data_IF_436161508088
#
_entry.id   IF_436161508088
#
_cell.length_a   1.000
_cell.length_b   1.000
_cell.length_c   1.000
_cell.angle_alpha   90.00
_cell.angle_beta   90.00
_cell.angle_gamma   90.00
#
_symmetry.space_group_name_H-M   'P 1'
#
loop_
_entity.id
_entity.type
_entity.pdbx_description
1 polymer ?
#
# COMPACT_ATOMS: atom_id res chain seq x y z
N UNK A 1 12.22 9.67 7.76
CA UNK A 1 13.69 8.95 7.74
C UNK A 1 14.25 8.69 9.07
N UNK A 2 15.41 7.88 9.00
CA UNK A 2 16.18 7.69 10.44
C UNK A 2 16.83 9.47 10.99
N UNK A 3 16.81 10.33 10.61
CA UNK A 3 16.99 12.16 11.12
C UNK A 3 16.11 12.28 11.88
N UNK A 4 14.70 11.48 11.06
CA UNK A 4 13.68 12.80 11.72
C UNK A 4 13.03 11.58 12.86
N UNK A 5 13.42 10.09 12.85
CA UNK A 5 13.24 9.32 14.10
C UNK A 5 14.03 9.34 15.41
N UNK A 6 15.65 9.64 14.75
CA UNK A 6 16.41 8.91 15.81
C UNK A 6 17.96 10.22 16.21
N UNK A 7 17.60 11.51 15.00
CA UNK A 7 18.11 12.10 15.22
C UNK A 7 20.02 12.15 14.48
N UNK A 8 20.04 10.69 13.58
CA UNK A 8 21.31 10.38 13.05
C UNK A 8 21.46 11.11 11.74
N UNK A 9 22.32 12.10 11.80
CA UNK A 9 22.87 12.66 10.50
C UNK A 9 23.97 12.05 9.42
N UNK A 10 24.41 10.49 10.30
CA UNK A 10 25.37 9.78 9.86
C UNK A 10 25.53 9.36 8.58
N UNK A 11 24.48 8.97 8.33
CA UNK A 11 23.83 8.35 6.78
C UNK A 11 23.48 9.52 5.98
N UNK A 12 23.25 10.79 6.00
CA UNK A 12 23.48 11.75 5.30
C UNK A 12 24.08 12.34 4.75
N UNK A 13 25.06 12.39 5.88
CA UNK A 13 26.59 12.98 5.46
C UNK A 13 27.34 12.18 4.96
N UNK A 14 27.16 10.78 5.08
CA UNK A 14 27.85 9.39 4.05
C UNK A 14 27.00 10.05 2.85
N UNK A 15 26.19 9.84 2.50
CA UNK A 15 25.34 10.12 1.00
C UNK A 15 25.77 11.42 0.43
N UNK A 16 25.67 12.67 1.65
CA UNK A 16 26.10 13.90 0.68
C UNK A 16 27.83 13.93 0.47
N UNK A 17 28.68 13.22 1.34
CA UNK A 17 30.42 12.74 0.43
C UNK A 17 30.65 12.22 -0.73
N UNK A 18 29.66 10.90 -0.54
CA UNK A 18 29.69 10.46 -2.08
C UNK A 18 28.94 10.78 -3.43
N UNK A 19 27.56 11.98 -3.14
CA UNK A 19 26.52 12.87 -3.82
C UNK A 19 27.83 13.58 -4.65
N UNK A 20 28.24 14.32 -3.81
CA UNK A 20 29.84 15.29 -3.32
C UNK A 20 31.02 15.04 -3.96
N UNK A 21 31.21 13.99 -4.62
CA UNK A 21 32.23 12.82 -5.19
C UNK A 21 32.54 13.43 -6.61
N UNK A 22 33.86 14.34 -6.32
CA UNK A 22 33.97 14.83 -7.95
C UNK A 22 35.06 13.95 -8.04
N UNK A 23 34.93 13.52 -10.01
CA UNK A 23 36.41 12.20 -10.70
C UNK A 23 36.55 13.90 -11.56
N UNK A 24 37.55 13.99 -11.99
CA UNK A 24 37.50 14.90 -13.41
C UNK A 24 36.69 16.48 -13.33
N UNK A 25 36.55 16.79 -12.24
CA UNK A 25 35.86 18.07 -12.40
C UNK A 25 34.59 17.75 -12.50
N UNK A 26 33.59 16.71 -12.38
CA UNK A 26 32.19 16.76 -12.28
C UNK A 26 32.20 16.03 -11.27
N UNK A 27 30.57 16.15 -11.12
CA UNK A 27 30.27 15.41 -9.96
C UNK A 27 29.48 14.23 -10.09
N UNK A 28 30.54 12.98 -10.87
CA UNK A 28 29.96 11.89 -11.60
C UNK A 28 28.62 11.45 -11.08
N UNK A 29 28.27 11.06 -9.82
CA UNK A 29 27.21 10.66 -9.32
C UNK A 29 25.83 11.08 -9.84
N UNK A 30 26.27 12.71 -9.56
CA UNK A 30 24.09 13.04 -10.07
C UNK A 30 24.44 13.62 -11.57
N UNK A 31 25.61 13.47 -12.35
CA UNK A 31 25.62 12.92 -13.90
C UNK A 31 24.89 11.87 -14.36
N UNK A 32 25.26 10.83 -13.33
CA UNK A 32 25.36 9.48 -13.59
C UNK A 32 23.50 8.88 -13.35
N UNK A 33 23.24 9.58 -12.39
CA UNK A 33 21.66 9.11 -11.60
C UNK A 33 20.61 9.87 -11.38
N UNK A 34 21.18 11.39 -11.87
CA UNK A 34 20.40 12.36 -12.61
C UNK A 34 19.56 13.07 -11.11
N UNK A 35 20.32 12.54 -10.18
CA UNK A 35 19.23 13.17 -8.85
C UNK A 35 19.73 13.39 -7.61
N UNK A 36 19.17 13.45 -6.21
CA UNK A 36 19.82 13.44 -5.11
C UNK A 36 19.43 12.45 -4.25
N UNK A 37 20.49 11.41 -3.69
CA UNK A 37 20.37 10.63 -3.30
C UNK A 37 19.56 10.49 -1.74
N UNK A 38 18.37 10.02 -1.64
CA UNK A 38 17.67 9.88 -0.68
C UNK A 38 17.65 9.30 0.28
N UNK A 39 17.59 10.14 1.48
CA UNK A 39 18.12 9.86 2.81
C UNK A 39 17.29 8.11 2.93
N UNK A 40 18.74 7.16 3.49
CA UNK A 40 17.93 5.92 3.81
C UNK A 40 16.71 6.04 4.58
N UNK A 41 15.14 5.11 4.51
CA UNK A 41 14.61 4.99 5.09
C UNK A 41 13.47 5.86 4.30
N UNK A 42 13.54 6.89 2.99
CA UNK A 42 12.75 7.69 2.38
C UNK A 42 12.90 6.81 1.03
N UNK A 43 13.26 5.94 0.92
CA UNK A 43 13.62 5.12 -0.26
C UNK A 43 11.93 4.36 -1.10
N UNK A 44 11.53 5.29 -2.16
CA UNK A 44 10.57 4.29 -2.58
C UNK A 44 11.06 3.16 -3.00
N UNK A 45 9.82 2.35 -3.66
CA UNK A 45 10.09 1.01 -4.07
C UNK A 45 11.39 0.93 -5.43
N UNK A 46 11.01 1.77 -6.18
CA UNK A 46 12.07 1.62 -7.74
C UNK A 46 13.74 1.86 -6.92
N UNK A 47 13.99 2.60 -5.72
CA UNK A 47 15.41 2.41 -5.51
C UNK A 47 15.25 1.40 -4.21
N UNK A 48 14.50 0.74 -3.69
CA UNK A 48 14.45 -0.37 -3.25
C UNK A 48 15.11 -1.52 -4.44
N UNK A 49 14.22 -1.44 -5.15
CA UNK A 49 14.25 -2.13 -6.42
C UNK A 49 15.99 -1.93 -7.03
N UNK A 50 16.17 -1.37 -7.25
CA UNK A 50 17.92 -1.20 -7.77
C UNK A 50 18.84 -1.76 -6.93
N UNK A 51 18.69 -1.38 -5.61
CA UNK A 51 19.34 -1.89 -4.52
C UNK A 51 19.52 -3.78 -4.97
N UNK A 52 18.23 -4.50 -4.63
CA UNK A 52 18.50 -5.39 -5.05
C UNK A 52 19.27 -5.98 -6.45
N UNK A 53 19.07 -5.60 -7.14
CA UNK A 53 20.28 -5.43 -8.76
C UNK A 53 21.87 -5.37 -8.50
N UNK A 54 21.49 -4.66 -7.51
CA UNK A 54 22.96 -4.24 -7.25
C UNK A 54 23.76 -5.30 -6.68
N UNK A 55 22.79 -5.53 -5.45
CA UNK A 55 23.16 -6.77 -4.67
C UNK A 55 23.09 -8.24 -5.14
N UNK A 56 22.36 -8.35 -6.39
CA UNK A 56 22.60 -9.62 -7.07
C UNK A 56 23.68 -9.63 -7.83
N UNK A 57 24.44 -8.23 -8.24
CA UNK A 57 25.55 -8.44 -8.93
C UNK A 57 26.93 -8.46 -8.37
N UNK A 58 26.85 -8.03 -6.93
CA UNK A 58 27.54 -8.18 -5.65
C UNK A 58 27.82 -9.67 -5.88
N UNK A 59 26.89 -10.31 -5.37
CA UNK A 59 26.78 -11.87 -5.06
C UNK A 59 27.43 -12.66 -6.51
N UNK A 60 26.92 -12.28 -7.57
CA UNK A 60 27.47 -12.49 -8.92
C UNK A 60 28.87 -12.71 -8.93
N UNK A 61 29.47 -11.91 -8.26
CA UNK A 61 31.04 -11.42 -8.23
C UNK A 61 31.48 -12.34 -7.03
N UNK A 62 31.15 -12.44 -6.14
CA UNK A 62 31.50 -13.27 -5.16
C UNK A 62 31.43 -14.79 -5.41
N UNK A 63 30.76 -15.23 -5.93
CA UNK A 63 30.45 -16.24 -6.18
C UNK A 63 30.81 -17.03 -7.88
N UNK A 64 31.20 -16.10 -8.26
CA UNK A 64 31.71 -16.52 -9.93
C UNK A 64 30.63 -16.68 -10.50
N UNK A 65 29.22 -16.42 -10.64
CA UNK A 65 28.44 -17.04 -11.06
C UNK A 65 28.28 -16.57 -12.46
N UNK A 66 28.60 -17.19 -13.14
CA UNK A 66 28.33 -17.02 -15.45
C UNK A 66 27.19 -16.41 -15.15
N UNK A 67 27.63 -15.05 -16.38
CA UNK A 67 26.46 -14.17 -16.43
C UNK A 67 25.31 -14.95 -16.87
N UNK A 68 25.07 -15.95 -17.95
CA UNK A 68 24.47 -16.34 -18.70
C UNK A 68 23.43 -17.01 -17.81
N UNK A 69 23.01 -17.45 -16.68
CA UNK A 69 23.28 -18.12 -15.21
C UNK A 69 21.95 -16.79 -14.63
N UNK A 70 22.90 -16.33 -14.31
CA UNK A 70 22.34 -14.54 -14.00
C UNK A 70 21.02 -13.82 -14.83
N UNK A 71 20.78 -13.85 -16.20
CA UNK A 71 20.01 -13.71 -17.22
C UNK A 71 19.20 -14.89 -17.40
N UNK A 72 19.37 -15.86 -17.27
CA UNK A 72 18.52 -16.95 -17.15
C UNK A 72 17.49 -17.14 -15.53
N UNK A 73 17.74 -16.92 -14.66
CA UNK A 73 17.25 -16.25 -13.92
C UNK A 73 16.18 -15.36 -13.24
N UNK A 74 16.94 -14.30 -13.91
CA UNK A 74 15.77 -12.93 -13.81
C UNK A 74 15.25 -13.35 -14.73
N UNK A 75 15.11 -13.71 -15.57
CA UNK A 75 14.21 -13.97 -16.73
C UNK A 75 12.79 -14.79 -16.28
N UNK A 76 13.71 -16.29 -15.44
CA UNK A 76 12.81 -17.04 -14.98
C UNK A 76 11.78 -15.94 -13.76
N UNK A 77 12.52 -15.56 -13.00
CA UNK A 77 12.07 -14.70 -12.16
C UNK A 77 10.53 -13.80 -12.87
N UNK A 78 11.10 -13.15 -13.97
CA UNK A 78 9.90 -12.17 -14.50
C UNK A 78 9.33 -12.78 -14.95
N UNK A 79 9.11 -14.16 -15.51
CA UNK A 79 7.49 -15.07 -16.40
C UNK A 79 7.13 -15.75 -14.88
N UNK A 80 7.31 -16.07 -13.16
CA UNK A 80 6.64 -16.11 -12.32
C UNK A 80 6.00 -15.64 -12.10
N UNK A 81 6.20 -14.16 -12.27
CA UNK A 81 5.70 -12.94 -11.76
C UNK A 81 4.88 -12.30 -12.84
N UNK A 82 4.55 -12.62 -13.85
CA UNK A 82 4.31 -12.34 -14.69
C UNK A 82 2.38 -12.45 -14.50
N UNK A 83 1.73 -13.54 -14.30
CA UNK A 83 0.67 -13.69 -14.04
C UNK A 83 0.22 -12.73 -12.77
N UNK A 84 0.63 -12.88 -11.61
CA UNK A 84 0.62 -11.43 -10.47
C UNK A 84 0.55 -9.81 -11.22
N UNK A 85 1.19 -9.61 -11.76
CA UNK A 85 1.24 -8.33 -12.64
C UNK A 85 0.41 -8.09 -13.16
N UNK A 86 0.27 -9.08 -13.83
CA UNK A 86 -1.26 -8.57 -14.68
C UNK A 86 -2.62 -8.52 -14.15
N UNK A 87 -2.68 -9.26 -12.93
CA UNK A 87 -3.79 -8.79 -12.04
C UNK A 87 -3.34 -7.60 -11.44
N UNK A 88 -2.23 -7.20 -11.02
CA UNK A 88 -1.91 -5.93 -10.30
C UNK A 88 -2.32 -5.19 -11.17
N UNK A 89 -2.06 -4.88 -12.57
CA UNK A 89 -2.39 -4.00 -13.70
C UNK A 89 -3.98 -3.59 -13.96
N UNK A 90 -4.78 -4.85 -13.91
CA UNK A 90 -6.40 -4.89 -13.87
C UNK A 90 -6.85 -4.52 -12.49
N UNK A 91 -6.45 -4.78 -11.17
CA UNK A 91 -6.87 -4.04 -9.85
C UNK A 91 -6.71 -2.74 -10.40
N UNK A 92 -5.79 -2.36 -10.49
CA UNK A 92 -5.38 -0.26 -10.74
C UNK A 92 -6.64 -0.22 -11.56
N UNK A 93 -6.35 -0.57 -13.11
CA UNK A 93 -7.14 -0.16 -13.95
C UNK A 93 -8.66 -0.34 -13.38
N UNK A 94 -8.85 -1.33 -12.32
CA UNK A 94 -10.49 -1.11 -12.01
C UNK A 94 -10.97 0.31 -10.80
N UNK A 95 -9.66 0.36 -10.15
CA UNK A 95 -9.29 1.35 -9.47
C UNK A 95 -9.79 2.73 -9.76
N UNK A 96 -8.82 2.96 -11.17
CA UNK A 96 -8.86 4.56 -11.83
C UNK A 96 -10.27 4.98 -12.59
N UNK A 97 -11.23 3.31 -12.84
CA UNK A 97 -12.21 3.27 -13.30
C UNK A 97 -13.49 3.91 -12.48
N UNK A 98 -13.09 3.04 -11.10
CA UNK A 98 -14.31 3.51 -9.68
C UNK A 98 -13.83 5.01 -9.42
N UNK A 99 -12.84 5.52 -9.52
CA UNK A 99 -12.91 6.93 -9.16
C UNK A 99 -13.13 7.81 -10.73
N UNK A 100 -13.25 7.92 -11.55
CA UNK A 100 -13.93 8.20 -12.76
C UNK A 100 -15.34 8.61 -12.98
N UNK A 101 -15.56 6.67 -12.76
CA UNK A 101 -16.82 7.41 -12.77
C UNK A 101 -17.89 7.07 -11.04
N UNK A 102 -18.32 8.03 -11.09
CA UNK A 102 -18.98 8.44 -9.22
C UNK A 102 -19.90 8.08 -9.27
N UNK A 103 -20.15 6.87 -9.31
CA UNK A 103 -21.34 6.23 -8.86
C UNK A 103 -21.12 5.52 -7.29
N UNK A 104 -20.02 5.04 -7.18
CA UNK A 104 -19.42 4.90 -5.48
C UNK A 104 -19.39 6.54 -4.91
N UNK A 105 -19.26 7.72 -5.09
CA UNK A 105 -19.78 9.05 -4.14
C UNK A 105 -21.54 9.03 -3.97
N UNK A 106 -22.22 8.65 -5.29
CA UNK A 106 -23.56 8.53 -5.09
C UNK A 106 -24.09 8.04 -4.49
N UNK A 107 -23.87 6.83 -4.09
CA UNK A 107 -24.05 5.78 -2.83
C UNK A 107 -23.82 6.18 -1.59
N UNK A 108 -22.43 6.74 -1.75
CA UNK A 108 -22.14 7.15 -0.74
C UNK A 108 -23.02 8.09 0.19
N UNK A 109 -23.18 9.33 -0.79
CA UNK A 109 -23.85 10.38 -0.51
C UNK A 109 -25.67 10.12 0.26
N UNK A 110 -26.00 9.09 -0.79
CA UNK A 110 -27.47 8.71 0.04
C UNK A 110 -27.47 8.18 1.08
N UNK A 111 -26.17 6.88 1.41
CA UNK A 111 -26.32 6.58 2.99
C UNK A 111 -26.03 7.42 4.05
N UNK A 112 -25.09 8.05 3.49
CA UNK A 112 -24.93 8.95 4.64
C UNK A 112 -25.55 10.38 4.77
N UNK A 113 -26.49 10.64 3.51
CA UNK A 113 -27.89 11.64 3.87
C UNK A 113 -28.83 11.26 4.60
N UNK A 114 -29.09 9.62 5.14
CA UNK A 114 -30.09 8.59 5.92
C UNK A 114 -29.94 9.44 7.47
N UNK A 115 -28.49 10.02 7.62
CA UNK A 115 -28.38 10.52 8.63
C UNK A 115 -26.62 10.26 9.07
N UNK A 116 -25.85 11.09 10.00
CA UNK A 116 -24.48 10.94 9.72
C UNK A 116 -24.62 10.32 11.29
N UNK A 117 -23.94 9.30 11.40
CA UNK A 117 -24.12 8.46 12.31
C UNK A 117 -22.95 7.37 12.44
N UNK A 118 -22.44 6.61 13.47
CA UNK A 118 -21.46 5.67 13.53
C UNK A 118 -21.37 4.63 12.30
N UNK A 119 -22.89 4.08 12.38
CA UNK A 119 -22.99 2.65 12.12
C UNK A 119 -23.33 3.42 9.98
N UNK A 120 -23.67 4.89 9.94
CA UNK A 120 -23.71 5.17 8.44
C UNK A 120 -22.11 5.51 8.27
N UNK A 121 -21.04 5.62 8.88
CA UNK A 121 -20.13 5.97 8.82
C UNK A 121 -19.48 4.44 8.61
N UNK A 122 -19.51 3.71 9.41
CA UNK A 122 -18.70 2.65 9.36
C UNK A 122 -19.27 1.81 7.76
N UNK A 123 -20.53 1.83 7.45
CA UNK A 123 -21.17 1.18 6.19
C UNK A 123 -20.57 1.63 5.07
N UNK A 124 -20.57 3.14 4.96
CA UNK A 124 -20.13 4.33 3.75
C UNK A 124 -18.23 3.55 3.28
N UNK A 125 -17.72 3.12 4.75
CA UNK A 125 -16.34 3.39 4.36
C UNK A 125 -16.38 1.82 4.27
N UNK A 126 -16.62 0.71 4.35
CA UNK A 126 -16.96 -0.86 3.63
C UNK A 126 -17.35 -0.66 2.36
N UNK A 127 -18.63 -0.25 2.00
CA UNK A 127 -19.04 0.22 0.85
C UNK A 127 -18.10 0.70 -0.30
N UNK A 128 -17.35 1.83 0.13
CA UNK A 128 -16.40 2.19 -0.85
C UNK A 128 -14.99 1.44 -0.88
N UNK A 129 -14.95 0.99 0.50
CA UNK A 129 -13.32 -0.20 -0.14
C UNK A 129 -13.50 -0.86 -0.72
N UNK A 130 -14.90 -1.49 -0.53
CA UNK A 130 -15.21 -2.73 -1.52
C UNK A 130 -14.66 -1.92 -3.10
N UNK A 131 -15.15 -1.40 -3.80
CA UNK A 131 -15.01 -0.63 -4.63
C UNK A 131 -13.49 -0.35 -5.08
N UNK A 132 -12.97 0.49 -4.34
CA UNK A 132 -11.32 1.12 -4.31
C UNK A 132 -10.85 0.89 -2.86
N UNK A 133 -10.04 0.19 -2.95
CA UNK A 133 -8.84 -0.01 -1.71
C UNK A 133 -7.93 0.91 -2.06
N UNK A 134 -8.19 2.05 -1.80
CA UNK A 134 -7.19 3.32 -1.65
C UNK A 134 -7.99 4.13 -0.95
N UNK A 135 -6.82 4.09 0.43
CA UNK A 135 -7.46 4.63 1.56
C UNK A 135 -7.97 6.62 1.73
N UNK A 136 -6.70 6.99 0.92
CA UNK A 136 -7.06 8.51 0.50
C UNK A 136 -8.30 8.83 -0.58
N UNK A 137 -8.71 8.12 -0.94
CA UNK A 137 -10.09 7.97 -2.40
C UNK A 137 -11.39 7.65 -0.83
N UNK A 138 -11.23 6.53 -0.11
CA UNK A 138 -12.11 6.43 1.41
C UNK A 138 -12.36 7.58 2.32
N UNK A 139 -11.09 8.15 2.62
CA UNK A 139 -11.43 9.50 3.39
C UNK A 139 -11.68 10.32 2.73
N UNK A 140 -11.70 10.95 1.13
CA UNK A 140 -12.37 11.86 0.68
C UNK A 140 -13.82 11.72 0.66
N UNK A 141 -14.13 11.07 -0.20
CA UNK A 141 -15.95 10.90 0.04
C UNK A 141 -16.61 10.51 1.55
N UNK A 142 -15.71 10.40 2.90
CA UNK A 142 -16.54 9.90 3.51
C UNK A 142 -16.22 11.19 4.81
N UNK A 143 -15.03 12.35 4.32
CA UNK A 143 -14.38 13.11 5.75
C UNK A 143 -15.29 14.18 5.60
N UNK A 144 -16.32 14.64 4.86
CA UNK A 144 -17.00 15.65 4.67
C UNK A 144 -18.78 15.14 5.86
N UNK A 145 -18.28 13.62 6.48
CA UNK A 145 -19.16 13.40 7.24
C UNK A 145 -19.09 13.92 8.68
N UNK A 146 -17.42 13.44 9.03
CA UNK A 146 -17.28 13.93 9.85
C UNK A 146 -17.36 15.20 10.83
N UNK A 147 -17.56 16.41 9.59
CA UNK A 147 -17.51 17.85 10.43
C UNK A 147 -19.25 18.16 11.27
N UNK A 148 -19.91 17.14 10.80
CA UNK A 148 -20.91 16.92 12.01
C UNK A 148 -21.04 16.28 12.90
N UNK A 149 -19.82 15.76 13.52
CA UNK A 149 -19.74 14.06 14.66
C UNK A 149 -19.05 14.79 15.16
N UNK A 150 -20.01 14.54 16.64
CA UNK A 150 -18.92 15.01 17.77
C UNK A 150 -18.17 14.33 18.41
N UNK A 151 -18.11 13.05 17.91
CA UNK A 151 -16.61 11.95 18.14
C UNK A 151 -16.30 11.44 17.54
N UNK A 152 -15.30 12.18 16.98
CA UNK A 152 -14.05 11.92 15.82
C UNK A 152 -13.49 10.71 15.99
N UNK A 153 -12.96 11.12 17.19
CA UNK A 153 -12.21 9.64 17.36
C UNK A 153 -13.00 7.89 17.16
N UNK A 154 -13.99 7.98 17.45
CA UNK A 154 -14.66 6.65 16.89
C UNK A 154 -15.52 7.08 15.52
N UNK A 155 -15.26 8.08 15.04
CA UNK A 155 -15.57 8.19 13.54
C UNK A 155 -14.53 8.13 12.64
N UNK A 156 -13.65 8.17 13.09
CA UNK A 156 -11.75 7.89 12.52
C UNK A 156 -11.51 6.39 12.64
N UNK A 157 -11.95 5.49 13.77
CA UNK A 157 -11.84 4.13 14.19
C UNK A 157 -12.69 3.32 13.16
N UNK A 158 -13.96 3.92 13.06
CA UNK A 158 -15.01 3.28 12.12
C UNK A 158 -14.36 3.00 10.65
N UNK A 159 -14.23 4.29 10.02
CA UNK A 159 -13.39 4.33 8.92
C UNK A 159 -11.94 3.59 8.55
N UNK A 160 -11.30 3.25 9.49
CA UNK A 160 -10.34 2.16 9.70
C UNK A 160 -10.50 1.34 9.98
N UNK A 161 -11.43 0.82 10.63
CA UNK A 161 -11.36 -0.19 10.74
C UNK A 161 -12.32 -1.31 9.64
N UNK A 162 -13.25 -0.68 9.02
CA UNK A 162 -13.63 -0.79 7.79
C UNK A 162 -12.59 -1.23 6.55
N UNK A 163 -11.81 0.01 6.50
CA UNK A 163 -10.65 -0.25 5.63
C UNK A 163 -10.09 -1.30 5.69
N UNK A 164 -9.65 -1.85 7.21
CA UNK A 164 -8.87 -2.52 7.08
C UNK A 164 -9.56 -4.10 7.13
N UNK A 165 -10.64 -4.38 7.76
CA UNK A 165 -11.28 -5.79 7.44
C UNK A 165 -11.84 -5.72 6.02
N UNK A 166 -12.32 -4.73 5.19
CA UNK A 166 -12.18 -4.93 3.66
C UNK A 166 -10.88 -5.46 3.26
N UNK A 167 -10.18 -4.80 2.76
CA UNK A 167 -8.59 -4.88 2.09
C UNK A 167 -8.34 -6.58 2.63
N UNK A 168 -8.47 -7.27 3.33
CA UNK A 168 -8.64 -8.47 3.96
C UNK A 168 -9.30 -9.45 2.31
N UNK A 169 -10.52 -8.89 2.29
CA UNK A 169 -11.12 -9.55 1.30
C UNK A 169 -11.51 -9.48 -0.12
N UNK A 170 -11.34 -7.53 -0.21
CA UNK A 170 -11.82 -7.31 -1.04
C UNK A 170 -10.93 -7.55 -2.71
N UNK A 171 -11.32 -7.39 -3.95
CA UNK A 171 -11.06 -8.19 -4.96
C UNK A 171 -10.09 -6.56 -5.31
N UNK A 172 -10.55 -5.77 -5.68
CA UNK A 172 -9.80 -4.95 -5.58
C UNK A 172 -8.46 -4.13 -4.46
N UNK A 173 -8.12 -5.06 -3.81
CA UNK A 173 -7.05 -5.34 -2.58
C UNK A 173 -5.22 -5.19 -3.89
N UNK A 174 -4.92 -4.44 -4.21
CA UNK A 174 -4.01 -5.22 -4.91
C UNK A 174 -2.80 -5.38 -4.33
N UNK A 175 -2.57 -5.70 -2.91
CA UNK A 175 -1.52 -6.29 -1.89
C UNK A 175 -2.13 -8.06 -1.73
N UNK A 176 -3.40 -8.11 -1.58
CA UNK A 176 -4.12 -9.18 -1.31
C UNK A 176 -4.06 -9.93 -2.86
N UNK A 177 -4.81 -9.75 -3.90
CA UNK A 177 -4.42 -9.91 -4.81
C UNK A 177 -2.84 -10.53 -5.47
N UNK A 178 -2.40 -9.48 -5.44
CA UNK A 178 -0.64 -10.13 -6.16
C UNK A 178 -0.27 -11.20 -5.11
N UNK A 179 -0.75 -11.06 -3.63
CA UNK A 179 0.06 -12.34 -2.63
C UNK A 179 -0.44 -13.48 -2.81
N UNK A 180 -1.77 -13.53 -2.95
CA UNK A 180 -2.94 -14.89 -3.43
C UNK A 180 -1.99 -15.65 -4.69
N UNK A 181 -2.21 -14.18 -5.43
CA UNK A 181 -1.95 -14.79 -6.82
C UNK A 181 0.04 -15.28 -6.91
N UNK A 182 0.53 -14.84 -6.26
CA UNK A 182 2.11 -15.37 -6.35
C UNK A 182 1.94 -16.83 -5.95
N UNK A 183 1.23 -17.17 -4.50
CA UNK A 183 0.73 -18.73 -4.00
C UNK A 183 -0.25 -19.23 -4.36
N UNK A 184 -0.48 -18.94 -5.79
CA UNK A 184 -1.80 -19.96 -6.22
C UNK A 184 -3.12 -20.10 -5.86
N UNK A 185 -3.08 -19.24 -4.86
CA UNK A 185 -4.36 -19.71 -3.87
C UNK A 185 -5.39 -18.71 -4.36
N UNK A 186 -6.75 -19.20 -4.83
CA UNK A 186 -7.91 -18.78 -5.32
C UNK A 186 -8.29 -17.65 -3.94
N UNK A 187 -9.02 -16.56 -4.19
CA UNK A 187 -9.83 -15.81 -3.37
C UNK A 187 -10.88 -16.83 -2.66
N UNK A 188 -11.71 -17.40 -3.06
CA UNK A 188 -12.61 -18.57 -2.57
C UNK A 188 -11.81 -19.27 -1.82
N UNK A 189 -10.66 -19.90 -2.04
CA UNK A 189 -10.70 -20.67 -1.09
C UNK A 189 -9.51 -19.97 -0.04
N UNK A 190 -9.41 -18.37 0.00
CA UNK A 190 -8.69 -17.47 0.89
C UNK A 190 -9.98 -17.43 1.92
N UNK A 191 -10.95 -17.16 1.51
CA UNK A 191 -12.16 -16.69 1.79
C UNK A 191 -12.44 -17.48 2.88
N UNK A 192 -12.72 -18.67 2.52
CA UNK A 192 -12.80 -20.03 2.93
C UNK A 192 -12.39 -20.35 4.22
N UNK A 193 -10.56 -19.61 4.46
CA UNK A 193 -9.48 -19.97 5.73
C UNK A 193 -10.42 -18.70 6.66
N UNK A 194 -9.89 -17.63 6.08
CA UNK A 194 -10.13 -16.03 6.90
C UNK A 194 -11.62 -15.93 7.14
N UNK A 195 -12.61 -16.66 6.88
CA UNK A 195 -13.97 -15.66 7.18
C UNK A 195 -14.33 -15.88 9.01
N UNK A 196 -13.57 -16.83 9.76
CA UNK A 196 -13.55 -16.77 11.39
C UNK A 196 -13.24 -15.68 11.62
N UNK A 197 -11.61 -15.81 11.21
CA UNK A 197 -11.06 -14.48 12.05
C UNK A 197 -11.71 -12.79 11.22
N UNK A 198 -12.05 -13.00 9.87
CA UNK A 198 -13.28 -11.99 9.81
C UNK A 198 -13.99 -11.51 10.93
N UNK A 199 -14.67 -12.54 11.00
CA UNK A 199 -16.07 -12.76 12.38
C UNK A 199 -15.72 -12.14 13.55
N UNK A 200 -14.50 -12.88 13.72
CA UNK A 200 -13.53 -12.89 15.11
C UNK A 200 -13.38 -10.94 15.16
N UNK A 201 -12.89 -10.58 13.99
CA UNK A 201 -12.31 -8.82 14.18
C UNK A 201 -13.34 -7.99 14.06
N UNK A 202 -14.42 -8.39 13.10
CA UNK A 202 -15.96 -7.77 13.25
C UNK A 202 -16.37 -7.69 14.40
N UNK A 203 -16.44 -8.64 15.57
CA UNK A 203 -17.48 -8.60 16.74
C UNK A 203 -15.82 -7.86 17.69
N UNK A 204 -14.74 -7.80 17.40
CA UNK A 204 -13.46 -7.18 18.29
C UNK A 204 -14.25 -5.09 17.51
N UNK A 205 -14.00 -5.32 16.25
CA UNK A 205 -14.59 -3.67 15.81
C UNK A 205 -15.76 -3.17 16.58
N UNK A 206 -17.04 -3.97 16.90
CA UNK A 206 -18.05 -3.56 17.25
C UNK A 206 -18.28 -3.39 18.77
N UNK A 207 -17.94 -4.13 19.49
CA UNK A 207 -17.18 -4.00 20.70
C UNK A 207 -16.09 -2.29 21.05
N UNK A 208 -15.53 -2.50 20.12
CA UNK A 208 -14.82 -1.20 20.23
C UNK A 208 -15.32 0.47 19.98
N UNK A 209 -16.29 0.22 18.89
CA UNK A 209 -16.89 1.15 18.29
C UNK A 209 -17.75 1.55 19.70
N UNK A 210 -18.40 0.16 20.51
CA UNK A 210 -19.57 0.65 21.13
C UNK A 210 -19.11 1.44 22.48
N UNK A 211 -17.84 1.00 23.44
CA UNK A 211 -16.71 1.54 23.69
C UNK A 211 -16.55 3.04 23.83
N UNK A 212 -16.10 3.12 22.58
CA UNK A 212 -15.83 4.67 21.75
C UNK A 212 -17.24 5.62 22.25
N UNK A 213 -17.91 4.84 22.04
CA UNK A 213 -19.33 5.69 21.62
C UNK A 213 -19.70 6.66 23.14
N UNK A 214 -19.44 5.54 24.47
CA UNK A 214 -19.93 6.01 25.66
C UNK A 214 -18.99 6.46 26.21
N UNK A 215 -17.62 6.97 26.24
CA UNK A 215 -16.62 7.33 26.58
C UNK A 215 -16.76 9.12 25.55
#
# INVERSE_FOLDING_TARGET
>A
GWEGAFGVTAFKDALAWIQDAELFNSKVYSHILGGTLAAFGSWDLFIGGGLILIASMVIKFIYRIPFSKVVEEFVSGFKAIGKPLALLVAVYTVLEISVIYPRVPGLVSLILGMGTNIATIFISSILTTVFAVDFQYVVSLIAGAFSGFSNLNAAAFALQAAYGLVGFIAPTSAILVFGLSMFDISLKEWFKHIWKFLLSLLVVIIIILIILMVI
#
